data_IF_178459097249
#
_entry.id   IF_178459097249
#
_cell.length_a   1.000
_cell.length_b   1.000
_cell.length_c   1.000
_cell.angle_alpha   90.00
_cell.angle_beta   90.00
_cell.angle_gamma   90.00
#
_symmetry.space_group_name_H-M   'P 1'
#
loop_
_entity.id
_entity.type
_entity.pdbx_description
1 polymer ?
#
# COMPACT_ATOMS: atom_id res chain seq x y z
N UNK A 1 -42.17 22.43 7.02
CA UNK A 1 -42.66 21.37 6.47
C UNK A 1 -41.40 20.87 5.54
N UNK A 2 -40.89 19.40 5.36
CA UNK A 2 -40.04 18.64 4.37
C UNK A 2 -38.40 19.43 4.25
N UNK A 3 -37.05 18.45 4.64
CA UNK A 3 -36.67 18.55 3.95
C UNK A 3 -35.95 16.97 4.58
N UNK A 4 -36.70 16.01 3.86
CA UNK A 4 -35.98 14.24 4.02
C UNK A 4 -34.52 14.67 2.94
N UNK A 5 -33.54 14.88 3.47
CA UNK A 5 -32.50 14.56 2.53
C UNK A 5 -32.07 13.13 3.05
N UNK A 6 -32.04 12.28 1.93
CA UNK A 6 -32.02 11.20 1.60
C UNK A 6 -30.67 10.71 1.64
N UNK A 7 -29.71 10.49 2.52
CA UNK A 7 -27.93 10.68 2.57
C UNK A 7 -28.05 8.59 2.44
N UNK A 8 -28.27 8.07 1.40
CA UNK A 8 -28.00 6.90 1.12
C UNK A 8 -26.49 7.01 0.11
N UNK A 9 -25.86 7.58 0.89
CA UNK A 9 -24.71 7.16 -0.11
C UNK A 9 -23.58 6.14 0.22
N UNK A 10 -23.55 4.78 0.05
CA UNK A 10 -22.71 3.97 -0.77
C UNK A 10 -21.23 3.81 0.43
N UNK A 11 -22.29 2.38 1.01
CA UNK A 11 -20.61 1.83 2.10
C UNK A 11 -20.52 0.74 0.48
N UNK A 12 -19.59 1.40 -0.41
CA UNK A 12 -18.64 0.32 -0.99
C UNK A 12 -17.55 -0.19 -0.43
N UNK A 13 -17.46 -1.31 -0.29
CA UNK A 13 -16.78 -2.86 -0.18
C UNK A 13 -15.31 -2.15 0.23
N UNK A 14 -15.16 -1.83 1.93
CA UNK A 14 -13.70 -1.54 1.95
C UNK A 14 -13.34 -3.00 2.42
N UNK A 15 -12.36 -3.08 1.24
CA UNK A 15 -11.66 -4.32 0.85
C UNK A 15 -10.79 -4.32 2.21
N UNK A 16 -11.57 -4.99 3.05
CA UNK A 16 -10.47 -5.27 4.66
C UNK A 16 -9.51 -6.70 4.39
N UNK A 17 -8.48 -6.35 3.58
CA UNK A 17 -7.68 -7.64 2.60
C UNK A 17 -6.43 -6.76 2.31
N UNK A 18 -5.89 -5.78 2.28
CA UNK A 18 -4.48 -5.46 2.51
C UNK A 18 -3.78 -6.17 3.45
N UNK A 19 -3.42 -6.99 3.88
CA UNK A 19 -2.94 -8.08 4.61
C UNK A 19 -1.14 -7.25 4.51
N UNK A 20 -0.91 -6.48 5.72
CA UNK A 20 -0.07 -5.89 5.89
C UNK A 20 1.42 -6.49 5.47
N UNK A 21 1.81 -6.14 4.69
CA UNK A 21 3.33 -7.13 4.27
C UNK A 21 3.80 -7.18 4.79
N UNK A 22 4.40 -8.23 6.31
CA UNK A 22 5.75 -7.61 7.11
C UNK A 22 6.84 -8.16 6.45
N UNK A 23 7.40 -7.81 6.62
CA UNK A 23 9.10 -8.55 6.27
C UNK A 23 9.46 -8.76 7.25
N UNK A 24 10.39 -9.80 7.07
CA UNK A 24 10.87 -11.09 8.26
C UNK A 24 11.57 -10.17 9.04
N UNK A 25 12.13 -8.83 9.74
CA UNK A 25 12.80 -7.38 10.07
C UNK A 25 11.56 -7.32 10.83
N UNK A 26 10.36 -7.72 10.83
CA UNK A 26 9.47 -6.87 11.57
C UNK A 26 8.32 -5.22 10.86
N UNK A 27 9.89 -5.01 10.00
CA UNK A 27 8.93 -3.69 9.46
C UNK A 27 8.08 -4.18 8.32
N UNK A 28 7.20 -3.27 8.07
CA UNK A 28 6.19 -2.92 7.05
C UNK A 28 7.01 -3.00 5.38
N UNK A 29 6.62 -3.43 4.66
CA UNK A 29 7.33 -3.37 3.17
C UNK A 29 6.41 -2.70 2.55
N UNK A 30 6.81 -1.15 2.08
CA UNK A 30 6.05 -0.11 1.03
C UNK A 30 7.01 -0.71 -0.44
N UNK A 31 5.69 -0.73 -1.26
CA UNK A 31 5.91 -0.46 -2.54
C UNK A 31 6.12 0.73 -2.87
N UNK A 32 7.30 1.44 -3.73
CA UNK A 32 7.52 2.64 -3.96
C UNK A 32 8.27 2.64 -5.44
N UNK A 33 8.16 3.83 -6.23
CA UNK A 33 8.65 3.82 -7.57
C UNK A 33 9.57 5.06 -7.60
N UNK A 34 10.73 4.79 -8.38
CA UNK A 34 11.77 5.68 -8.44
C UNK A 34 11.90 6.21 -9.97
N UNK A 35 11.25 6.88 -10.21
CA UNK A 35 11.77 7.57 -11.68
C UNK A 35 13.58 8.16 -11.80
N UNK A 36 14.34 7.38 -12.76
CA UNK A 36 15.51 7.17 -12.98
C UNK A 36 15.66 7.06 -14.29
N UNK A 37 16.31 8.42 -15.39
CA UNK A 37 16.38 8.43 -16.51
C UNK A 37 15.63 8.39 -17.36
N UNK A 38 14.29 8.81 -17.10
CA UNK A 38 12.77 8.70 -17.65
C UNK A 38 12.47 7.05 -17.75
N UNK A 39 12.94 6.43 -17.10
CA UNK A 39 12.02 4.99 -16.48
C UNK A 39 11.76 4.94 -15.17
N UNK A 40 10.43 4.57 -15.22
CA UNK A 40 9.62 4.41 -13.55
C UNK A 40 10.20 3.12 -13.36
N UNK A 41 10.99 2.78 -12.13
CA UNK A 41 11.85 1.57 -11.50
C UNK A 41 10.70 1.05 -10.29
N UNK A 42 9.87 0.26 -10.09
CA UNK A 42 9.40 0.02 -8.99
C UNK A 42 10.21 -1.12 -7.91
N UNK A 43 10.10 -0.53 -6.84
CA UNK A 43 10.87 -0.97 -5.85
C UNK A 43 9.97 -1.56 -4.50
N UNK A 44 10.50 -2.41 -3.83
CA UNK A 44 9.85 -2.82 -2.23
C UNK A 44 10.72 -2.49 -1.61
N UNK A 45 10.43 -1.89 -0.17
CA UNK A 45 11.57 -0.86 1.00
C UNK A 45 10.91 -1.48 2.01
N UNK A 46 11.57 -1.81 3.41
CA UNK A 46 11.18 -2.22 4.90
C UNK A 46 11.74 -0.93 5.28
N UNK A 47 10.16 -0.81 6.18
CA UNK A 47 10.56 0.29 6.68
C UNK A 47 11.33 0.67 8.13
N UNK A 48 11.49 -0.41 8.52
CA UNK A 48 12.36 -0.61 10.01
C UNK A 48 13.83 -0.90 9.27
N UNK A 49 14.23 -1.80 8.29
CA UNK A 49 15.63 -2.44 7.70
C UNK A 49 16.17 -1.04 6.61
N UNK A 50 15.33 -0.70 6.32
CA UNK A 50 15.31 0.21 4.83
C UNK A 50 16.15 -0.77 3.79
N UNK A 51 15.90 -1.95 3.69
CA UNK A 51 16.17 -2.91 2.96
C UNK A 51 15.37 -2.88 1.94
N UNK A 52 16.07 -3.04 0.79
CA UNK A 52 15.02 -2.48 -0.92
C UNK A 52 15.39 -3.72 -1.77
N UNK A 53 14.27 -3.93 -2.53
CA UNK A 53 14.44 -4.84 -3.45
C UNK A 53 13.50 -4.83 -4.37
N UNK A 54 13.77 -5.71 -5.38
CA UNK A 54 12.59 -5.73 -6.61
C UNK A 54 11.26 -6.16 -6.42
N UNK A 55 11.48 -7.37 -5.35
CA UNK A 55 9.36 -8.25 -5.18
C UNK A 55 9.71 -8.30 -3.87
N UNK A 56 8.09 -7.32 -3.44
CA UNK A 56 8.34 -7.83 -1.80
C UNK A 56 8.34 -9.16 -1.39
N UNK A 57 8.46 -10.16 -1.98
CA UNK A 57 8.62 -11.82 -1.39
C UNK A 57 10.30 -12.03 -1.37
N UNK A 58 10.95 -10.70 -1.78
CA UNK A 58 12.37 -10.78 -1.41
C UNK A 58 12.91 -10.43 0.08
N UNK A 59 11.56 -9.62 0.46
CA UNK A 59 11.92 -9.42 2.46
C UNK A 59 10.69 -9.73 3.18
N UNK A 60 10.64 -10.81 2.67
CA UNK A 60 9.83 -11.90 3.69
C UNK A 60 10.24 -12.72 4.43
#
# INVERSE_FOLDING_TARGET
MRSLKWQKFLKIAQRSGSKELLSRWGGKIIMKSKLENGKIKHYAECQTSKNTARRPKDLF
#
